data_IF_370907473628
#
_entry.id   IF_370907473628
#
_cell.length_a   1.000
_cell.length_b   1.000
_cell.length_c   1.000
_cell.angle_alpha   90.00
_cell.angle_beta   90.00
_cell.angle_gamma   90.00
#
_symmetry.space_group_name_H-M   'P 1'
#
loop_
_entity.id
_entity.type
_entity.pdbx_description
1 polymer ?
#
# COMPACT_ATOMS: atom_id res chain seq x y z
N UNK A 1 29.02 -14.13 -6.46
CA UNK A 1 29.66 -13.28 -7.45
C UNK A 1 28.67 -11.80 -7.57
N UNK A 2 29.19 -11.01 -8.04
CA UNK A 2 28.43 -9.47 -7.72
C UNK A 2 27.14 -9.39 -8.78
N UNK A 3 25.94 -9.22 -7.98
CA UNK A 3 24.43 -8.72 -8.82
C UNK A 3 24.21 -7.10 -8.50
N UNK A 4 24.50 -6.76 -10.02
CA UNK A 4 24.57 -5.51 -10.31
C UNK A 4 22.78 -5.21 -10.98
N UNK A 5 21.46 -4.74 -10.05
CA UNK A 5 20.63 -4.25 -10.94
C UNK A 5 20.59 -3.26 -11.43
N UNK A 6 20.09 -3.55 -12.82
CA UNK A 6 20.01 -1.78 -14.08
C UNK A 6 18.32 -1.69 -13.64
N UNK A 7 18.03 -0.07 -13.32
CA UNK A 7 16.44 0.15 -13.88
C UNK A 7 16.33 0.90 -14.63
N UNK A 8 15.52 0.03 -15.92
CA UNK A 8 15.49 0.95 -17.41
C UNK A 8 14.62 1.60 -17.18
N UNK A 9 14.92 3.11 -17.29
CA UNK A 9 14.12 4.75 -17.23
C UNK A 9 13.82 5.17 -18.33
N UNK A 10 14.07 4.80 -19.38
CA UNK A 10 14.24 5.36 -20.86
C UNK A 10 13.21 5.95 -21.80
N UNK A 11 12.31 5.14 -21.46
CA UNK A 11 10.81 5.13 -22.00
C UNK A 11 10.03 6.52 -21.94
N UNK A 12 9.73 7.22 -23.55
CA UNK A 12 8.96 8.39 -23.40
C UNK A 12 7.87 8.73 -22.99
N UNK A 13 6.47 7.96 -22.49
CA UNK A 13 5.59 8.34 -22.28
C UNK A 13 4.17 8.02 -23.09
N UNK A 14 4.75 7.83 -24.57
CA UNK A 14 3.88 8.35 -25.33
C UNK A 14 2.25 7.72 -25.62
N UNK A 15 2.04 6.14 -24.87
CA UNK A 15 1.27 5.94 -24.95
C UNK A 15 0.30 6.38 -23.72
N UNK A 16 0.53 7.47 -22.64
CA UNK A 16 -0.32 7.92 -21.67
C UNK A 16 -0.57 9.36 -22.09
N UNK A 17 -0.12 9.96 -23.20
CA UNK A 17 -1.09 11.73 -24.17
C UNK A 17 -0.35 12.35 -22.91
N UNK A 18 0.65 11.83 -21.95
CA UNK A 18 1.51 13.42 -21.05
C UNK A 18 2.80 13.67 -21.73
N UNK A 19 3.19 14.78 -21.27
CA UNK A 19 4.38 15.54 -21.70
C UNK A 19 5.32 15.16 -21.01
N UNK A 20 5.55 14.36 -19.82
CA UNK A 20 5.93 14.37 -18.58
C UNK A 20 6.16 12.66 -18.27
N UNK A 21 7.58 12.13 -18.16
CA UNK A 21 7.96 10.63 -18.50
C UNK A 21 7.24 9.74 -17.06
N UNK A 22 6.61 8.50 -17.05
CA UNK A 22 5.65 7.98 -16.25
C UNK A 22 6.14 7.30 -15.06
N UNK A 23 7.77 7.10 -15.33
CA UNK A 23 8.66 6.81 -14.13
C UNK A 23 8.29 7.62 -13.22
N UNK A 24 8.62 9.00 -13.66
CA UNK A 24 8.69 10.53 -12.10
C UNK A 24 7.07 10.88 -11.94
N UNK A 25 6.34 10.08 -12.54
CA UNK A 25 4.68 10.31 -11.62
C UNK A 25 4.71 10.19 -10.45
N UNK A 26 4.13 10.48 -9.85
CA UNK A 26 4.04 10.16 -8.46
C UNK A 26 2.36 9.38 -8.25
N UNK A 27 2.69 8.32 -7.03
CA UNK A 27 2.02 7.12 -7.18
C UNK A 27 2.24 7.14 -5.32
N UNK A 28 1.31 6.92 -4.20
CA UNK A 28 1.62 6.80 -2.62
C UNK A 28 2.82 7.73 -2.41
N UNK A 29 2.60 9.14 -2.76
CA UNK A 29 3.75 10.00 -2.02
C UNK A 29 5.15 10.11 -2.91
N UNK A 30 5.32 8.85 -3.43
CA UNK A 30 6.74 8.96 -4.05
C UNK A 30 6.42 8.88 -5.70
N UNK A 31 7.64 9.38 -6.49
CA UNK A 31 7.64 9.00 -7.69
C UNK A 31 7.77 7.62 -8.05
N UNK A 32 7.41 7.27 -9.17
CA UNK A 32 7.08 5.48 -9.28
C UNK A 32 8.25 5.05 -9.31
N UNK A 33 9.63 5.61 -9.97
CA UNK A 33 11.04 5.11 -10.11
C UNK A 33 11.48 4.65 -8.47
N UNK A 34 11.02 5.88 -7.59
CA UNK A 34 11.55 5.99 -6.18
C UNK A 34 11.22 4.54 -5.69
N UNK A 35 10.02 3.95 -6.06
CA UNK A 35 9.76 2.62 -5.14
C UNK A 35 10.54 1.26 -5.55
N UNK A 36 10.34 1.53 -7.30
CA UNK A 36 11.51 0.65 -7.27
C UNK A 36 12.85 0.46 -6.92
N UNK A 37 13.56 1.70 -6.78
CA UNK A 37 14.46 1.77 -6.46
C UNK A 37 14.67 1.44 -4.69
N UNK A 38 13.97 2.09 -4.19
CA UNK A 38 13.59 1.40 -2.72
C UNK A 38 14.21 -0.31 -2.00
N UNK A 39 13.09 -0.53 -3.23
CA UNK A 39 12.98 -2.04 -3.10
C UNK A 39 14.83 -2.90 -3.20
N UNK A 40 15.25 -2.33 -4.22
CA UNK A 40 16.71 -2.89 -5.03
C UNK A 40 17.50 -2.40 -3.98
N UNK A 41 17.69 -0.97 -3.69
CA UNK A 41 18.43 -0.45 -2.44
C UNK A 41 18.47 -1.29 -1.28
N UNK A 42 17.29 -1.70 -0.62
CA UNK A 42 17.14 -2.61 0.50
C UNK A 42 17.48 -4.28 0.37
N UNK A 43 17.54 -4.40 -0.76
CA UNK A 43 17.59 -6.10 -0.90
C UNK A 43 18.83 -6.54 -0.71
N UNK A 44 19.30 -7.46 0.43
CA UNK A 44 20.57 -8.01 0.77
C UNK A 44 21.18 -8.33 -0.42
N UNK A 45 20.68 -8.80 -1.18
CA UNK A 45 21.70 -9.88 -2.00
C UNK A 45 22.05 -8.86 -3.58
N UNK A 46 21.35 -7.41 -3.66
CA UNK A 46 21.78 -6.27 -4.49
C UNK A 46 23.19 -5.71 -3.77
N UNK A 47 23.69 -5.44 -4.88
CA UNK A 47 25.49 -5.25 -4.65
C UNK A 47 25.68 -3.51 -5.18
N UNK A 48 25.54 -3.15 -6.45
CA UNK A 48 25.28 -2.17 -7.05
C UNK A 48 23.78 -2.09 -8.14
N UNK A 49 23.26 -0.64 -8.30
CA UNK A 49 22.32 -0.48 -8.62
C UNK A 49 22.60 0.66 -10.27
N UNK A 50 22.61 0.25 -11.47
CA UNK A 50 22.53 1.22 -12.25
C UNK A 50 21.32 1.96 -12.42
N UNK A 51 20.90 2.86 -13.25
CA UNK A 51 19.67 3.59 -13.72
C UNK A 51 20.13 3.96 -15.14
N UNK A 52 19.32 3.61 -16.39
CA UNK A 52 19.83 4.16 -17.60
C UNK A 52 17.90 4.55 -17.66
N UNK A 53 18.61 6.25 -17.93
CA UNK A 53 17.76 7.14 -18.26
C UNK A 53 17.70 8.24 -19.56
N UNK A 54 16.72 8.55 -20.13
CA UNK A 54 16.91 9.43 -21.54
C UNK A 54 17.46 10.64 -20.79
N UNK A 55 18.54 11.57 -21.63
CA UNK A 55 19.63 12.34 -21.58
C UNK A 55 18.47 13.55 -20.82
N UNK A 56 17.22 13.79 -21.04
CA UNK A 56 16.64 14.89 -20.65
C UNK A 56 16.00 14.53 -18.98
N UNK A 57 16.46 13.69 -18.34
CA UNK A 57 16.02 13.62 -17.44
C UNK A 57 16.77 12.92 -16.63
N UNK A 58 18.44 13.38 -16.54
CA UNK A 58 19.55 12.30 -16.08
C UNK A 58 19.41 13.37 -14.48
N UNK A 59 19.22 14.56 -14.64
CA UNK A 59 19.02 15.22 -13.48
C UNK A 59 17.97 14.89 -12.73
N UNK A 60 16.99 15.31 -13.03
CA UNK A 60 15.93 13.80 -12.16
C UNK A 60 15.71 12.74 -11.39
N UNK A 61 16.34 12.22 -11.86
CA UNK A 61 17.84 10.94 -11.78
C UNK A 61 18.59 11.35 -9.76
N UNK A 62 18.98 12.30 -10.69
CA UNK A 62 20.32 12.86 -9.57
C UNK A 62 19.89 13.21 -8.26
N UNK A 63 18.70 14.07 -8.52
CA UNK A 63 17.93 14.99 -7.63
C UNK A 63 17.86 13.67 -6.71
N UNK A 64 16.31 12.74 -7.42
CA UNK A 64 16.09 11.52 -6.36
C UNK A 64 16.92 10.60 -5.65
N UNK A 65 17.96 10.56 -6.13
CA UNK A 65 19.42 9.35 -5.55
C UNK A 65 19.71 10.64 -3.81
N UNK A 66 20.49 11.63 -4.73
CA UNK A 66 20.64 12.47 -3.16
C UNK A 66 19.57 12.41 -2.45
N UNK A 67 18.03 12.93 -2.92
CA UNK A 67 17.13 13.22 -1.52
C UNK A 67 16.87 11.90 -0.90
N UNK A 68 16.99 10.80 -1.43
CA UNK A 68 16.54 9.32 -0.52
C UNK A 68 17.66 8.59 0.09
N UNK A 69 19.34 9.48 -0.44
CA UNK A 69 20.35 8.87 -0.11
C UNK A 69 20.42 7.21 -0.59
N UNK A 70 20.14 7.07 -1.63
CA UNK A 70 20.46 5.96 -2.28
C UNK A 70 22.13 4.88 -2.49
N UNK A 71 22.99 4.22 -1.37
CA UNK A 71 24.00 3.93 -1.69
C UNK A 71 24.60 3.11 -2.10
N UNK A 72 23.63 2.38 -3.05
CA UNK A 72 23.93 1.04 -4.19
C UNK A 72 23.92 2.18 -5.35
N UNK A 73 23.38 3.05 -5.79
CA UNK A 73 23.25 3.65 -7.12
C UNK A 73 24.43 4.27 -7.43
N UNK A 74 25.60 3.76 -8.09
CA UNK A 74 26.27 4.17 -8.53
C UNK A 74 26.64 4.62 -9.81
N UNK A 75 25.60 4.25 -10.68
CA UNK A 75 26.10 4.91 -11.98
C UNK A 75 24.17 5.20 -12.76
N UNK A 76 24.35 6.49 -13.35
CA UNK A 76 23.20 6.97 -14.55
C UNK A 76 23.59 7.22 -15.38
N UNK A 77 23.18 6.29 -16.32
CA UNK A 77 23.38 6.25 -17.90
C UNK A 77 22.57 6.57 -18.74
N UNK A 78 22.99 7.09 -19.69
CA UNK A 78 22.42 7.55 -21.21
C UNK A 78 22.13 6.39 -21.87
N UNK A 79 20.36 6.37 -21.82
CA UNK A 79 19.78 5.30 -22.58
C UNK A 79 19.69 5.35 -24.26
N UNK A 80 19.32 4.68 -25.03
CA UNK A 80 19.10 4.94 -26.33
C UNK A 80 17.96 5.04 -26.56
N UNK A 81 17.17 5.60 -27.89
CA UNK A 81 15.98 5.59 -28.42
C UNK A 81 15.17 4.50 -27.98
N UNK A 82 15.62 3.12 -28.03
CA UNK A 82 15.17 1.94 -28.15
C UNK A 82 15.26 1.11 -27.06
N UNK A 83 14.47 0.29 -26.31
CA UNK A 83 14.52 -0.37 -24.72
C UNK A 83 15.79 -1.44 -25.25
N UNK A 84 15.79 -2.15 -25.90
CA UNK A 84 17.17 -2.74 -26.26
C UNK A 84 18.73 -2.14 -26.41
N UNK A 85 18.71 -0.51 -26.58
CA UNK A 85 20.05 0.27 -26.73
C UNK A 85 19.87 0.70 -25.18
N UNK A 86 19.58 0.73 -24.42
CA UNK A 86 19.21 1.19 -23.10
C UNK A 86 19.89 0.24 -22.23
N UNK A 87 19.59 -1.17 -22.65
CA UNK A 87 20.13 -2.52 -21.90
C UNK A 87 21.21 -2.44 -22.63
N UNK A 88 21.69 -2.35 -23.44
CA UNK A 88 23.21 -2.19 -23.90
C UNK A 88 24.10 -1.15 -23.46
N UNK A 89 23.75 -0.03 -23.32
CA UNK A 89 24.43 0.47 -22.68
C UNK A 89 24.76 0.19 -21.14
N UNK A 90 23.68 -0.27 -20.14
CA UNK A 90 24.16 -0.61 -18.78
C UNK A 90 25.14 -2.18 -19.16
N UNK A 91 24.87 -3.00 -19.71
CA UNK A 91 26.12 -4.21 -19.99
C UNK A 91 27.14 -3.44 -20.49
N UNK A 92 27.50 -2.48 -21.46
CA UNK A 92 28.87 -2.06 -21.73
C UNK A 92 29.45 -1.27 -20.43
N UNK A 93 28.82 -0.97 -19.34
CA UNK A 93 29.38 0.01 -18.50
C UNK A 93 29.62 -1.09 -17.19
N UNK A 94 29.47 -2.26 -17.33
CA UNK A 94 29.70 -3.13 -16.32
C UNK A 94 31.47 -3.41 -16.42
N UNK A 95 32.19 -3.20 -15.42
CA UNK A 95 33.58 -3.37 -15.26
C UNK A 95 33.93 -4.08 -14.89
N UNK A 96 33.01 -5.32 -14.46
CA UNK A 96 33.39 -6.31 -14.14
C UNK A 96 33.64 -7.51 -14.81
N UNK A 97 34.69 -8.47 -14.97
CA UNK A 97 35.08 -9.28 -16.07
C UNK A 97 33.72 -10.61 -15.70
N UNK A 98 33.06 -10.42 -14.68
CA UNK A 98 31.80 -11.54 -14.78
C UNK A 98 30.80 -11.03 -13.44
N UNK A 99 29.44 -10.62 -13.85
CA UNK A 99 28.68 -10.38 -12.53
C UNK A 99 27.19 -11.08 -13.04
N UNK A 100 26.36 -11.16 -12.05
CA UNK A 100 25.15 -11.02 -12.07
C UNK A 100 23.88 -9.53 -13.05
N UNK A 101 23.78 -9.67 -14.25
CA UNK A 101 23.00 -8.52 -14.07
C UNK A 101 21.15 -8.11 -14.40
N UNK A 102 20.21 -7.61 -13.40
CA UNK A 102 19.31 -7.61 -13.15
C UNK A 102 18.83 -6.75 -13.74
N UNK A 103 17.98 -6.82 -15.01
CA UNK A 103 17.46 -5.78 -15.53
C UNK A 103 16.29 -5.41 -15.04
N UNK A 104 15.46 -4.54 -15.11
CA UNK A 104 14.42 -4.07 -14.28
C UNK A 104 13.71 -2.98 -15.67
N UNK A 105 12.02 -3.12 -15.43
CA UNK A 105 11.58 -2.27 -15.82
C UNK A 105 11.29 -0.61 -14.50
N UNK A 106 11.62 0.44 -14.68
CA UNK A 106 11.45 1.58 -13.64
C UNK A 106 10.18 1.70 -13.00
N UNK A 107 9.39 0.71 -14.41
CA UNK A 107 7.72 1.09 -13.85
C UNK A 107 6.76 0.06 -13.86
N UNK A 108 7.65 -1.11 -12.74
CA UNK A 108 6.99 -2.08 -12.28
C UNK A 108 7.48 -1.70 -10.89
N UNK A 109 6.71 -0.92 -10.00
CA UNK A 109 6.58 -0.59 -8.78
C UNK A 109 6.92 -1.52 -7.92
N UNK A 110 6.00 -2.28 -7.76
CA UNK A 110 5.56 -3.28 -7.16
C UNK A 110 6.75 -4.59 -6.90
N UNK A 111 7.76 -4.55 -7.53
CA UNK A 111 8.41 -5.76 -7.34
C UNK A 111 8.88 -6.21 -6.12
N UNK A 112 9.15 -7.20 -5.67
CA UNK A 112 9.32 -7.56 -3.80
C UNK A 112 11.02 -8.50 -4.13
N UNK A 113 10.77 -8.68 -2.69
CA UNK A 113 12.30 -9.30 -2.34
C UNK A 113 12.06 -10.62 -2.94
N UNK A 114 10.90 -11.52 -2.93
CA UNK A 114 11.26 -12.99 -3.49
C UNK A 114 10.99 -13.30 -4.57
N UNK A 115 10.94 -12.01 -5.79
CA UNK A 115 11.25 -12.38 -6.85
C UNK A 115 12.38 -11.87 -7.56
N UNK A 116 13.24 -11.10 -6.45
CA UNK A 116 14.81 -10.89 -6.65
C UNK A 116 15.35 -11.81 -6.47
N UNK A 117 14.95 -12.53 -5.23
CA UNK A 117 16.30 -13.19 -4.38
C UNK A 117 16.06 -15.19 -5.75
N UNK A 118 14.93 -15.32 -5.83
CA UNK A 118 14.15 -15.74 -7.14
C UNK A 118 14.89 -16.00 -8.21
N UNK A 119 15.20 -15.16 -9.22
CA UNK A 119 16.34 -14.77 -10.03
C UNK A 119 17.53 -14.88 -9.35
N UNK A 120 17.93 -14.37 -8.19
CA UNK A 120 19.31 -14.66 -8.05
C UNK A 120 20.21 -15.64 -8.02
N UNK A 121 18.68 -16.48 -7.27
CA UNK A 121 18.98 -17.79 -6.76
C UNK A 121 19.36 -18.75 -7.83
N UNK A 122 18.08 -18.72 -9.13
CA UNK A 122 18.15 -19.21 -10.11
C UNK A 122 19.78 -19.23 -11.30
N UNK A 123 19.93 -17.76 -11.28
CA UNK A 123 21.36 -17.70 -11.46
C UNK A 123 22.75 -18.77 -11.09
N UNK A 124 22.30 -19.41 -10.29
CA UNK A 124 23.55 -20.19 -9.36
C UNK A 124 23.62 -21.35 -10.63
N UNK A 125 22.14 -21.94 -11.61
CA UNK A 125 22.43 -23.22 -11.94
C UNK A 125 22.12 -22.58 -13.16
N UNK A 126 21.40 -21.74 -13.61
CA UNK A 126 21.22 -20.81 -15.33
C UNK A 126 21.72 -19.87 -15.29
N UNK A 127 21.90 -19.51 -16.66
CA UNK A 127 22.98 -18.32 -16.89
C UNK A 127 21.87 -17.31 -17.55
N UNK A 128 20.42 -17.36 -18.12
CA UNK A 128 19.33 -16.78 -18.23
C UNK A 128 18.17 -16.86 -17.88
N UNK A 129 17.42 -15.94 -16.86
CA UNK A 129 16.48 -16.04 -16.56
C UNK A 129 15.54 -15.22 -16.64
N UNK A 130 13.96 -15.37 -16.81
CA UNK A 130 13.07 -14.23 -16.74
C UNK A 130 12.17 -15.05 -15.86
N UNK A 131 10.91 -13.61 -15.95
CA UNK A 131 10.00 -13.68 -14.65
C UNK A 131 8.55 -13.81 -15.58
N UNK A 132 7.64 -14.50 -14.69
CA UNK A 132 6.40 -14.80 -15.73
C UNK A 132 5.54 -15.37 -14.84
N UNK A 133 4.21 -14.91 -14.96
CA UNK A 133 3.03 -15.58 -14.30
C UNK A 133 2.22 -16.18 -15.91
N UNK A 134 1.07 -17.27 -15.09
CA UNK A 134 0.11 -17.88 -15.76
C UNK A 134 -0.85 -16.62 -16.70
N UNK A 135 -1.22 -16.90 -17.83
CA UNK A 135 -1.97 -16.02 -18.90
C UNK A 135 -3.35 -16.22 -18.36
N UNK A 136 -4.08 -15.55 -17.78
CA UNK A 136 -5.52 -15.64 -17.71
C UNK A 136 -6.34 -15.65 -19.00
N UNK A 137 -6.12 -14.50 -20.13
CA UNK A 137 -7.11 -14.42 -21.42
C UNK A 137 -6.32 -15.20 -22.16
N UNK A 138 -7.34 -15.41 -23.18
CA UNK A 138 -6.90 -16.34 -24.52
C UNK A 138 -6.27 -15.44 -25.37
N UNK A 139 -5.16 -15.64 -25.52
CA UNK A 139 -4.39 -15.33 -26.45
C UNK A 139 -4.69 -15.81 -28.25
N UNK A 140 -4.98 -14.88 -28.85
CA UNK A 140 -4.90 -14.74 -30.41
C UNK A 140 -3.61 -14.39 -31.14
N UNK A 141 -3.48 -14.78 -32.28
CA UNK A 141 -2.96 -14.58 -33.24
C UNK A 141 -3.73 -14.22 -34.25
N UNK A 142 -3.55 -12.66 -35.02
CA UNK A 142 -4.35 -12.12 -35.86
C UNK A 142 -3.43 -11.98 -37.23
N UNK A 143 -3.85 -12.73 -38.08
CA UNK A 143 -3.68 -11.72 -39.42
C UNK A 143 -3.66 -10.76 -40.01
N UNK A 144 -3.00 -10.18 -40.83
CA UNK A 144 -3.04 -8.38 -41.68
C UNK A 144 -4.19 -7.82 -41.63
N UNK A 145 -5.24 -8.54 -41.87
CA UNK A 145 -6.56 -8.11 -42.47
C UNK A 145 -7.33 -8.78 -41.24
N UNK A 146 -6.55 -8.15 -39.69
CA UNK A 146 -7.54 -8.65 -38.56
C UNK A 146 -8.21 -10.14 -38.26
N UNK A 147 -7.98 -10.96 -39.15
CA UNK A 147 -8.74 -12.02 -38.76
C UNK A 147 -7.88 -13.54 -37.70
N UNK A 148 -8.72 -14.11 -36.68
CA UNK A 148 -8.15 -15.07 -36.08
C UNK A 148 -6.96 -16.25 -36.84
N UNK A 149 -5.82 -15.80 -37.02
CA UNK A 149 -4.91 -16.85 -37.52
C UNK A 149 -4.79 -18.36 -36.55
N UNK A 150 -4.65 -18.08 -35.13
CA UNK A 150 -3.96 -19.32 -34.50
C UNK A 150 -4.71 -18.81 -32.85
N UNK A 151 -5.23 -20.27 -32.35
CA UNK A 151 -5.28 -19.82 -30.89
C UNK A 151 -4.50 -20.76 -30.16
N UNK A 152 -3.22 -19.94 -29.80
CA UNK A 152 -2.15 -21.15 -28.75
C UNK A 152 -2.64 -22.08 -27.60
N UNK A 153 -2.44 -23.00 -27.38
CA UNK A 153 -2.35 -24.19 -25.70
C UNK A 153 -2.42 -22.88 -25.05
N UNK A 154 -3.07 -22.16 -24.24
CA UNK A 154 -3.62 -21.48 -22.87
C UNK A 154 -2.07 -21.87 -21.68
N UNK A 155 -2.19 -23.33 -21.39
CA UNK A 155 -1.30 -23.91 -20.58
C UNK A 155 -0.01 -23.58 -20.70
N UNK A 156 0.64 -23.46 -22.01
CA UNK A 156 1.82 -23.14 -22.71
C UNK A 156 2.36 -21.40 -21.83
N UNK A 157 1.35 -20.78 -22.18
CA UNK A 157 1.75 -19.38 -22.08
C UNK A 157 1.90 -18.49 -20.94
N UNK A 158 2.61 -18.03 -21.39
CA UNK A 158 2.55 -17.25 -19.67
C UNK A 158 3.09 -15.34 -19.86
N UNK A 159 2.47 -14.76 -19.11
CA UNK A 159 3.03 -13.21 -19.27
C UNK A 159 4.54 -12.96 -18.75
N UNK A 160 5.00 -12.38 -19.41
CA UNK A 160 6.53 -12.29 -19.09
C UNK A 160 6.25 -11.20 -18.16
N UNK A 161 7.45 -10.88 -16.81
CA UNK A 161 7.06 -9.94 -16.51
C UNK A 161 8.70 -9.64 -16.36
N UNK A 162 9.23 -8.35 -15.83
CA UNK A 162 10.79 -7.87 -15.39
C UNK A 162 10.40 -8.00 -13.46
N UNK A 163 12.12 -8.43 -12.99
CA UNK A 163 13.29 -8.19 -13.77
C UNK A 163 13.35 -9.60 -14.81
N UNK A 164 14.49 -9.37 -15.53
CA UNK A 164 15.37 -10.22 -15.86
C UNK A 164 17.20 -10.48 -15.75
N UNK A 165 17.04 -11.80 -15.36
CA UNK A 165 18.86 -11.93 -14.67
C UNK A 165 19.68 -12.71 -15.67
N UNK A 166 20.55 -12.22 -15.80
CA UNK A 166 21.62 -13.02 -16.50
C UNK A 166 22.89 -13.03 -16.51
N UNK A 167 23.87 -13.85 -16.52
CA UNK A 167 25.24 -13.35 -16.26
C UNK A 167 25.43 -12.56 -17.45
N UNK A 168 26.92 -11.54 -17.33
CA UNK A 168 27.47 -10.80 -18.28
C UNK A 168 27.70 -10.88 -19.09
N UNK A 169 28.83 -12.21 -19.50
CA UNK A 169 29.40 -13.07 -20.60
C UNK A 169 28.48 -13.69 -21.43
N UNK A 170 27.10 -13.78 -21.05
CA UNK A 170 26.27 -14.58 -22.05
C UNK A 170 25.16 -13.35 -22.43
N UNK A 171 25.18 -12.66 -21.77
CA UNK A 171 23.96 -11.38 -22.09
C UNK A 171 24.81 -10.51 -23.15
N UNK A 172 25.86 -10.19 -22.81
CA UNK A 172 27.05 -9.34 -23.68
C UNK A 172 26.99 -10.02 -25.16
N UNK A 173 27.83 -11.28 -25.14
CA UNK A 173 27.66 -12.41 -26.19
C UNK A 173 26.25 -12.12 -26.81
N UNK A 174 25.10 -12.55 -26.76
CA UNK A 174 24.18 -12.48 -27.38
C UNK A 174 23.82 -10.95 -27.69
N UNK A 175 23.68 -9.85 -27.15
CA UNK A 175 24.01 -8.77 -27.51
C UNK A 175 24.71 -8.01 -28.65
N UNK A 176 26.41 -8.35 -29.07
CA UNK A 176 27.41 -8.27 -29.63
C UNK A 176 26.82 -9.06 -31.01
N UNK A 177 26.57 -10.08 -30.75
CA UNK A 177 25.60 -11.21 -32.24
C UNK A 177 24.52 -9.64 -32.31
N UNK A 178 22.85 -9.55 -31.92
CA UNK A 178 22.28 -8.68 -32.09
C UNK A 178 22.31 -7.59 -32.42
N UNK A 179 23.71 -6.61 -31.97
CA UNK A 179 23.37 -5.25 -32.87
C UNK A 179 24.43 -5.50 -34.12
N UNK A 180 24.51 -6.53 -34.59
CA UNK A 180 25.63 -6.64 -36.02
C UNK A 180 24.42 -6.94 -36.83
N UNK A 181 22.78 -7.23 -36.79
CA UNK A 181 21.86 -7.44 -37.00
C UNK A 181 21.01 -6.40 -37.61
N UNK A 182 21.19 -5.97 -38.81
CA UNK A 182 20.20 -4.93 -39.12
C UNK A 182 18.79 -5.06 -39.12
N UNK A 183 18.24 -6.10 -39.11
CA UNK A 183 16.64 -6.88 -38.66
C UNK A 183 16.24 -7.12 -36.99
N UNK A 184 17.29 -6.69 -36.76
CA UNK A 184 16.75 -6.86 -34.87
C UNK A 184 15.46 -6.05 -34.44
N UNK A 185 14.49 -7.06 -34.26
CA UNK A 185 13.34 -6.66 -33.63
C UNK A 185 13.05 -7.46 -32.13
N UNK A 186 13.19 -6.59 -31.31
CA UNK A 186 12.75 -7.39 -29.71
C UNK A 186 12.01 -6.23 -28.86
N UNK A 187 11.40 -6.95 -28.09
CA UNK A 187 10.44 -6.20 -27.15
C UNK A 187 11.16 -6.48 -25.25
N UNK A 188 11.97 -7.63 -25.11
CA UNK A 188 12.56 -8.01 -24.53
C UNK A 188 14.13 -8.80 -24.76
N UNK A 189 14.68 -8.43 -23.20
CA UNK A 189 16.24 -9.06 -23.27
C UNK A 189 16.23 -10.75 -23.06
N UNK A 190 15.15 -11.15 -22.87
CA UNK A 190 15.47 -13.08 -22.90
C UNK A 190 15.42 -12.88 -24.48
N UNK A 191 14.15 -12.23 -24.98
CA UNK A 191 14.41 -12.38 -26.79
C UNK A 191 15.72 -12.38 -27.35
N UNK A 192 17.09 -11.44 -27.03
CA UNK A 192 17.87 -11.68 -27.52
C UNK A 192 18.79 -12.59 -27.70
N UNK A 193 18.71 -13.22 -26.27
CA UNK A 193 19.21 -14.68 -25.96
C UNK A 193 18.54 -15.48 -26.95
N UNK A 194 17.57 -16.04 -26.91
CA UNK A 194 16.66 -16.77 -27.61
C UNK A 194 17.08 -16.91 -28.99
N UNK A 195 17.21 -15.68 -29.56
CA UNK A 195 17.35 -15.69 -31.09
C UNK A 195 18.94 -15.71 -31.44
N UNK A 196 19.91 -15.73 -30.35
CA UNK A 196 21.64 -15.26 -30.45
C UNK A 196 21.99 -16.15 -30.14
N UNK A 197 21.43 -16.97 -29.39
CA UNK A 197 22.57 -17.90 -28.26
C UNK A 197 20.96 -19.17 -28.36
N UNK A 198 20.54 -20.02 -29.22
CA UNK A 198 19.69 -20.74 -28.76
C UNK A 198 19.91 -22.31 -28.15
N UNK A 199 20.95 -22.21 -28.01
CA UNK A 199 21.48 -23.86 -27.55
C UNK A 199 21.37 -22.77 -25.69
N UNK A 200 21.54 -21.47 -25.13
CA UNK A 200 21.26 -21.32 -23.77
C UNK A 200 19.98 -21.20 -23.17
N UNK A 201 19.84 -21.97 -22.71
CA UNK A 201 18.26 -22.20 -21.65
C UNK A 201 18.02 -20.76 -21.09
N UNK A 202 16.44 -20.59 -20.95
CA UNK A 202 16.28 -19.67 -20.42
C UNK A 202 15.26 -20.36 -19.38
N UNK A 203 15.54 -19.79 -18.17
CA UNK A 203 14.56 -20.74 -17.08
C UNK A 203 13.41 -19.72 -16.66
N UNK A 204 12.48 -20.07 -15.93
CA UNK A 204 11.11 -19.32 -16.11
C UNK A 204 11.51 -19.55 -14.51
N UNK A 205 11.50 -18.10 -13.54
CA UNK A 205 10.95 -18.40 -12.53
C UNK A 205 9.81 -17.51 -12.02
N UNK A 206 8.63 -18.10 -11.27
CA UNK A 206 7.32 -17.53 -10.79
C UNK A 206 7.36 -16.07 -10.94
N UNK A 207 6.88 -14.76 -11.67
CA UNK A 207 6.39 -13.79 -11.41
C UNK A 207 5.37 -13.56 -9.98
N UNK A 208 4.50 -12.30 -9.81
CA UNK A 208 3.47 -12.40 -9.09
C UNK A 208 1.94 -11.26 -10.07
N UNK A 209 1.16 -11.07 -9.59
CA UNK A 209 -0.18 -10.40 -10.66
C UNK A 209 0.25 -9.02 -9.95
N UNK A 210 0.55 -8.81 -9.01
CA UNK A 210 0.85 -7.66 -8.25
C UNK A 210 2.28 -6.75 -8.95
N UNK A 211 2.99 -7.27 -9.81
CA UNK A 211 4.45 -6.97 -9.97
C UNK A 211 3.77 -6.22 -11.52
N UNK A 212 2.87 -5.26 -11.11
CA UNK A 212 1.97 -4.77 -12.19
C UNK A 212 2.84 -3.49 -12.94
N UNK A 213 3.27 -3.53 -14.10
CA UNK A 213 3.76 -2.50 -15.34
C UNK A 213 2.81 -1.10 -15.50
N UNK A 214 3.23 0.18 -15.16
CA UNK A 214 2.16 0.97 -15.09
C UNK A 214 2.63 1.47 -16.85
N UNK A 215 1.16 1.10 -17.71
CA UNK A 215 1.37 1.35 -18.88
C UNK A 215 -0.03 2.45 -19.56
N UNK A 216 -0.90 2.15 -18.67
CA UNK A 216 -2.05 2.82 -18.91
C UNK A 216 -2.41 4.03 -17.52
N UNK A 217 -3.21 4.68 -17.69
CA UNK A 217 -4.04 5.84 -16.96
C UNK A 217 -4.72 4.90 -15.88
N UNK A 218 -5.12 4.01 -16.19
CA UNK A 218 -6.15 3.26 -15.08
C UNK A 218 -5.18 2.36 -14.20
N UNK A 219 -3.87 2.58 -14.46
CA UNK A 219 -3.07 1.54 -14.05
C UNK A 219 -2.55 2.12 -12.69
N UNK A 220 -2.42 3.77 -13.16
CA UNK A 220 -2.13 4.43 -11.89
C UNK A 220 -2.84 4.25 -10.34
N UNK A 221 -3.95 4.82 -10.90
CA UNK A 221 -5.53 3.99 -9.97
C UNK A 221 -5.24 3.02 -8.72
N UNK A 222 -5.05 1.91 -9.80
CA UNK A 222 -4.71 0.60 -9.42
C UNK A 222 -3.51 0.04 -8.47
N UNK A 223 -2.11 1.32 -9.01
CA UNK A 223 -1.05 0.84 -7.97
C UNK A 223 -1.36 1.79 -6.54
N UNK A 224 -1.95 2.95 -6.87
CA UNK A 224 -1.98 3.45 -5.83
C UNK A 224 -2.88 2.80 -5.34
N UNK A 225 -3.81 2.17 -5.44
CA UNK A 225 -4.25 0.83 -4.43
C UNK A 225 -4.00 -0.15 -4.23
N UNK A 226 -2.79 -0.63 -4.93
CA UNK A 226 -1.87 -1.59 -4.37
C UNK A 226 -1.21 -1.51 -3.14
N UNK A 227 -0.35 -0.07 -3.59
CA UNK A 227 0.34 0.67 -2.35
C UNK A 227 -0.30 0.92 -0.89
N UNK A 228 -1.50 1.74 -0.82
CA UNK A 228 -2.69 1.58 0.07
C UNK A 228 -2.85 -0.03 0.68
N UNK A 229 -3.15 -0.69 0.22
CA UNK A 229 -3.16 -1.80 0.86
C UNK A 229 -1.99 -2.29 1.48
N UNK A 230 -0.48 -2.13 1.10
CA UNK A 230 0.77 -2.38 1.29
C UNK A 230 1.14 -2.43 2.68
N UNK A 231 0.29 -0.72 2.37
CA UNK A 231 0.74 0.22 3.84
C UNK A 231 -0.21 -0.09 4.98
N UNK A 232 -1.24 -0.57 4.63
CA UNK A 232 -2.38 -0.95 5.34
C UNK A 232 -2.37 -2.42 6.09
N UNK A 233 -1.54 -3.29 5.50
CA UNK A 233 -0.77 -4.56 5.66
C UNK A 233 0.14 -4.72 6.94
N UNK A 234 0.81 -3.52 6.76
CA UNK A 234 2.18 -3.35 7.34
C UNK A 234 1.72 -2.61 8.81
N UNK A 235 -0.12 -2.57 9.17
CA UNK A 235 -0.39 -2.25 10.35
C UNK A 235 -0.70 -3.04 11.27
N UNK A 236 -0.88 -4.62 10.22
CA UNK A 236 -1.53 -5.73 10.90
C UNK A 236 -0.52 -6.63 11.86
N UNK A 237 -0.05 -5.88 13.23
CA UNK A 237 1.07 -6.13 14.20
C UNK A 237 0.60 -6.06 15.54
N UNK A 238 1.12 -6.49 16.45
CA UNK A 238 1.45 -6.35 17.82
C UNK A 238 2.09 -5.02 17.97
N UNK A 239 1.88 -4.08 18.81
CA UNK A 239 2.81 -3.15 19.27
C UNK A 239 4.32 -3.60 19.63
N UNK A 240 5.21 -3.23 18.85
CA UNK A 240 6.51 -3.27 19.47
C UNK A 240 7.32 -2.48 20.78
N UNK A 241 8.38 -2.74 20.86
CA UNK A 241 9.00 -2.00 21.86
C UNK A 241 9.21 -0.27 21.45
N UNK A 242 9.88 -0.45 20.06
CA UNK A 242 9.93 1.23 19.64
C UNK A 242 8.56 1.85 19.39
N UNK A 243 7.30 1.19 19.12
CA UNK A 243 5.99 1.60 19.17
C UNK A 243 5.60 2.52 20.69
N UNK A 244 5.97 1.73 21.39
CA UNK A 244 5.69 1.96 22.77
C UNK A 244 6.45 3.31 23.01
N UNK A 245 7.48 3.07 22.79
CA UNK A 245 8.37 4.62 23.31
C UNK A 245 8.08 5.29 22.54
N UNK A 246 7.02 5.67 21.19
CA UNK A 246 6.21 6.69 20.94
C UNK A 246 5.41 7.28 21.44
N UNK A 247 4.46 6.01 21.83
CA UNK A 247 3.12 6.43 22.54
C UNK A 247 3.36 7.18 23.90
N UNK A 248 4.74 7.08 24.53
CA UNK A 248 5.28 7.35 25.81
C UNK A 248 4.93 8.98 26.08
N UNK A 249 4.16 9.43 26.84
CA UNK A 249 3.67 10.98 27.09
C UNK A 249 3.10 11.58 25.80
N UNK A 250 2.23 10.55 24.99
CA UNK A 250 1.25 10.90 24.24
C UNK A 250 -0.02 11.13 24.68
N UNK A 251 -0.63 12.63 24.75
CA UNK A 251 -2.18 12.70 25.28
C UNK A 251 -3.28 12.35 24.42
N UNK A 252 -3.78 11.42 24.61
CA UNK A 252 -4.91 10.26 23.53
C UNK A 252 -5.93 10.31 24.55
N UNK A 253 -7.10 11.10 23.71
CA UNK A 253 -8.81 10.98 24.10
C UNK A 253 -9.54 9.96 23.98
N UNK A 254 -10.29 9.08 24.37
CA UNK A 254 -10.93 7.91 24.01
C UNK A 254 -12.08 8.11 24.44
N UNK A 255 -12.95 7.86 23.27
CA UNK A 255 -14.58 8.12 22.84
C UNK A 255 -15.15 6.48 23.37
N UNK A 256 -15.81 5.93 24.53
CA UNK A 256 -16.52 4.78 24.32
C UNK A 256 -15.27 3.89 24.85
N UNK A 257 -14.45 3.85 25.50
CA UNK A 257 -13.26 3.34 26.23
C UNK A 257 -13.44 2.36 27.67
N UNK A 258 -14.76 2.25 27.63
CA UNK A 258 -15.33 1.58 28.95
C UNK A 258 -15.07 -0.17 28.64
N UNK A 259 -15.08 -0.54 27.30
CA UNK A 259 -15.02 -2.25 26.94
C UNK A 259 -15.27 -2.27 25.67
N UNK A 260 -14.54 -3.58 25.46
CA UNK A 260 -14.44 -4.01 23.92
C UNK A 260 -13.07 -3.48 23.37
N UNK A 261 -12.83 -2.75 22.11
CA UNK A 261 -12.09 -2.76 21.38
C UNK A 261 -11.68 -1.49 22.16
N UNK A 262 -12.20 -0.24 22.74
CA UNK A 262 -11.82 1.13 22.92
C UNK A 262 -11.11 0.95 24.80
N UNK A 263 -11.80 -0.16 25.46
CA UNK A 263 -11.17 -0.52 26.62
C UNK A 263 -9.74 -0.95 25.91
N UNK A 264 -9.20 -1.75 25.43
CA UNK A 264 -8.52 -2.77 25.03
C UNK A 264 -7.12 -1.67 24.34
N UNK A 265 -7.49 -0.46 23.24
CA UNK A 265 -6.38 0.59 23.42
C UNK A 265 -6.11 1.47 24.62
N UNK A 266 -7.59 1.63 25.29
CA UNK A 266 -6.79 2.72 26.54
C UNK A 266 -5.77 1.81 27.58
N UNK A 267 -6.14 0.45 27.93
CA UNK A 267 -4.75 -0.63 28.90
C UNK A 267 -3.72 -0.64 28.00
N UNK A 268 -3.70 -1.03 26.50
CA UNK A 268 -2.21 -1.09 26.01
C UNK A 268 -1.77 0.40 25.91
N UNK A 269 -2.53 1.58 25.78
CA UNK A 269 -1.89 2.67 25.42
C UNK A 269 -1.25 3.51 26.99
N UNK A 270 -1.93 3.26 27.68
CA UNK A 270 -1.40 3.18 29.53
C UNK A 270 -0.16 2.52 29.44
N UNK A 271 -0.24 1.32 29.43
CA UNK A 271 0.54 0.23 29.39
C UNK A 271 2.06 0.71 28.69
N UNK A 272 2.29 1.50 27.78
CA UNK A 272 3.24 1.68 26.88
C UNK A 272 3.46 3.36 27.54
N UNK A 273 2.52 4.12 28.43
CA UNK A 273 3.40 5.52 29.02
C UNK A 273 2.53 6.87 28.18
N UNK A 274 1.36 6.18 27.50
CA UNK A 274 0.69 7.04 27.26
C UNK A 274 -0.28 7.82 28.36
N UNK A 275 -0.66 8.86 28.15
CA UNK A 275 -1.53 9.44 29.05
C UNK A 275 -2.94 9.73 28.56
N UNK A 276 -3.86 8.70 29.21
CA UNK A 276 -5.18 8.34 28.15
C UNK A 276 -6.40 8.49 29.32
N UNK A 277 -7.19 9.11 28.62
CA UNK A 277 -8.19 9.86 29.15
C UNK A 277 -9.57 9.24 28.01
N UNK A 278 -10.65 8.19 29.35
CA UNK A 278 -11.31 7.35 28.72
C UNK A 278 -13.07 8.24 29.05
N UNK A 279 -13.47 8.32 27.99
CA UNK A 279 -14.90 9.00 28.37
C UNK A 279 -16.52 7.82 27.74
N UNK A 280 -16.93 7.42 28.40
CA UNK A 280 -18.64 6.98 28.03
C UNK A 280 -19.80 6.93 28.95
N UNK A 281 -20.91 6.87 28.08
CA UNK A 281 -21.90 6.46 29.16
C UNK A 281 -22.06 5.86 30.33
N UNK A 282 -21.38 4.85 30.40
CA UNK A 282 -21.35 4.02 31.88
C UNK A 282 -20.62 4.44 32.90
N UNK A 283 -18.68 5.17 32.32
CA UNK A 283 -17.97 5.20 32.90
C UNK A 283 -18.00 6.96 34.12
N UNK A 284 -18.82 7.78 32.86
CA UNK A 284 -18.69 9.14 33.09
C UNK A 284 -19.50 9.50 32.83
N UNK A 285 -20.78 9.19 31.98
CA UNK A 285 -22.38 10.10 31.66
C UNK A 285 -21.93 10.63 30.47
N UNK A 286 -20.42 10.87 29.98
CA UNK A 286 -20.06 11.46 28.22
C UNK A 286 -21.10 10.62 27.38
N UNK A 287 -22.08 11.13 26.67
CA UNK A 287 -22.62 10.95 25.54
C UNK A 287 -22.14 11.50 23.79
N UNK A 288 -21.24 10.65 23.05
CA UNK A 288 -20.92 11.75 22.22
C UNK A 288 -22.09 12.12 21.11
N UNK A 289 -23.33 11.51 21.42
CA UNK A 289 -24.50 12.34 20.66
C UNK A 289 -25.15 13.90 20.96
N UNK A 290 -24.56 13.57 22.24
CA UNK A 290 -24.43 15.61 22.98
C UNK A 290 -23.33 16.40 22.50
N UNK A 291 -23.21 17.13 21.83
CA UNK A 291 -22.21 18.34 22.02
C UNK A 291 -21.59 18.44 22.61
N UNK A 292 -22.62 19.07 23.77
CA UNK A 292 -21.55 19.56 25.25
C UNK A 292 -20.93 18.89 26.30
N UNK A 293 -21.30 17.73 26.14
CA UNK A 293 -20.71 16.47 26.25
C UNK A 293 -19.32 16.42 26.05
N UNK A 294 -19.33 16.03 24.72
CA UNK A 294 -18.02 16.48 23.89
C UNK A 294 -17.16 17.45 23.69
N UNK A 295 -17.15 18.25 23.83
CA UNK A 295 -17.01 19.87 24.26
C UNK A 295 -16.30 19.95 25.82
N UNK A 296 -16.77 19.51 26.66
CA UNK A 296 -16.62 19.60 27.92
C UNK A 296 -15.74 18.47 28.20
N UNK A 297 -15.55 17.66 27.92
CA UNK A 297 -14.82 16.16 27.62
C UNK A 297 -13.10 16.48 27.23
N UNK A 298 -13.06 17.32 26.20
CA UNK A 298 -12.02 17.71 25.17
C UNK A 298 -11.30 19.15 26.04
N UNK A 299 -11.80 19.92 26.63
CA UNK A 299 -11.96 20.72 27.49
C UNK A 299 -11.01 20.40 28.40
N UNK A 300 -11.96 19.31 29.18
CA UNK A 300 -10.95 19.16 30.44
C UNK A 300 -10.20 18.46 30.71
N UNK A 301 -9.65 17.77 29.43
CA UNK A 301 -8.53 17.03 29.42
C UNK A 301 -7.39 17.64 28.78
N UNK A 302 -7.87 19.27 27.88
CA UNK A 302 -6.59 20.33 27.50
C UNK A 302 -6.48 21.08 28.10
N UNK A 303 -7.12 21.44 29.07
CA UNK A 303 -6.87 22.35 30.25
C UNK A 303 -6.15 21.54 31.48
N UNK A 304 -6.08 20.01 31.50
CA UNK A 304 -4.91 19.03 32.60
C UNK A 304 -3.82 18.86 31.74
N UNK A 305 -3.46 19.12 30.66
CA UNK A 305 -2.65 18.66 29.79
C UNK A 305 -1.44 19.53 28.86
N UNK A 306 -2.59 20.99 28.32
CA UNK A 306 -2.59 21.70 27.39
C UNK A 306 -2.18 20.87 25.93
N UNK A 307 -2.39 19.72 25.31
CA UNK A 307 -2.05 19.21 24.35
C UNK A 307 -3.20 17.73 24.69
N UNK A 308 -3.49 17.75 22.98
CA UNK A 308 -4.01 16.33 22.57
C UNK A 308 -3.70 16.07 21.57
N UNK A 309 -2.69 14.54 21.64
CA UNK A 309 -2.21 14.22 20.20
C UNK A 309 -2.98 13.25 19.46
N UNK A 310 -4.01 12.42 19.94
CA UNK A 310 -4.93 11.74 19.45
C UNK A 310 -6.30 11.38 20.14
N UNK A 311 -7.75 11.52 19.02
CA UNK A 311 -9.02 11.86 19.32
C UNK A 311 -8.77 10.19 18.72
N UNK A 312 -9.87 9.62 19.79
CA UNK A 312 -10.49 8.02 19.35
C UNK A 312 -11.76 8.20 19.22
N UNK A 313 -12.59 7.42 18.59
CA UNK A 313 -14.08 7.48 18.49
C UNK A 313 -14.19 5.96 18.42
N UNK A 314 -14.56 5.25 19.39
CA UNK A 314 -14.79 3.64 19.40
C UNK A 314 -16.65 3.71 19.69
N UNK A 315 -16.77 4.88 20.00
CA UNK A 315 -18.63 4.99 20.55
C UNK A 315 -19.63 4.74 19.45
N UNK A 316 -19.96 3.96 19.22
CA UNK A 316 -21.29 3.33 18.03
C UNK A 316 -22.12 2.17 18.98
N UNK A 317 -23.59 2.24 18.17
CA UNK A 317 -24.30 0.88 18.49
C UNK A 317 -25.23 0.33 16.84
N UNK A 318 -24.90 -0.75 17.70
CA UNK A 318 -26.28 -1.87 16.51
C UNK A 318 -27.09 -2.23 17.06
N UNK A 319 -28.46 -2.06 16.07
CA UNK A 319 -29.50 -2.95 16.44
C UNK A 319 -29.91 -3.79 15.35
N UNK A 320 -30.26 -4.98 15.21
CA UNK A 320 -30.50 -5.50 14.01
C UNK A 320 -31.21 -6.38 14.34
N UNK A 321 -32.24 -5.49 13.11
CA UNK A 321 -33.79 -5.00 12.97
C UNK A 321 -34.12 -5.14 11.51
N UNK A 322 -35.31 -5.52 10.80
CA UNK A 322 -35.64 -5.17 9.59
C UNK A 322 -36.44 -3.55 9.54
N UNK A 323 -35.68 -3.13 8.65
CA UNK A 323 -36.61 -1.24 8.55
C UNK A 323 -37.99 -1.18 8.59
N UNK A 324 -39.01 -2.16 7.79
CA UNK A 324 -40.03 -1.89 8.11
C UNK A 324 -40.63 -2.34 9.42
N UNK A 325 -39.88 -3.05 10.18
CA UNK A 325 -40.36 -3.32 12.01
C UNK A 325 -39.67 -2.10 13.22
N UNK A 326 -38.68 -1.87 12.80
CA UNK A 326 -37.61 -0.57 13.56
C UNK A 326 -38.56 0.56 13.89
N UNK A 327 -38.29 0.85 14.80
CA UNK A 327 -39.03 2.15 15.34
C UNK A 327 -38.18 3.42 15.52
N UNK A 328 -39.09 4.44 14.74
CA UNK A 328 -38.47 5.93 14.60
C UNK A 328 -37.21 6.13 16.05
N UNK A 329 -37.12 6.40 17.30
CA UNK A 329 -36.57 6.36 18.27
C UNK A 329 -35.39 5.27 18.02
N UNK A 330 -35.29 4.23 17.49
CA UNK A 330 -34.19 3.31 17.50
C UNK A 330 -33.53 3.51 16.21
N UNK A 331 -34.10 4.23 15.19
CA UNK A 331 -33.61 4.95 14.07
C UNK A 331 -32.85 5.88 14.24
N UNK A 332 -33.19 6.78 14.91
CA UNK A 332 -33.03 7.96 15.51
C UNK A 332 -31.84 8.01 16.35
N UNK A 333 -31.67 6.56 17.31
CA UNK A 333 -30.45 6.77 18.37
C UNK A 333 -29.41 6.05 17.74
N UNK A 334 -29.66 5.07 16.62
CA UNK A 334 -28.83 5.05 16.08
C UNK A 334 -27.96 5.88 15.09
N UNK A 335 -28.95 6.75 14.43
CA UNK A 335 -28.02 8.08 13.63
C UNK A 335 -27.32 8.99 14.53
N UNK A 336 -28.26 9.17 15.70
CA UNK A 336 -27.34 10.32 16.82
C UNK A 336 -26.07 9.88 17.41
N UNK A 337 -26.31 8.18 17.40
CA UNK A 337 -24.54 7.82 18.45
C UNK A 337 -23.85 7.59 16.76
N UNK A 338 -23.84 7.22 15.97
CA UNK A 338 -23.25 6.69 14.65
C UNK A 338 -23.08 7.75 13.98
N UNK A 339 -23.21 8.36 13.58
CA UNK A 339 -23.76 9.38 12.92
C UNK A 339 -22.71 11.43 13.20
N UNK A 340 -24.40 11.66 14.25
CA UNK A 340 -23.64 12.92 14.69
C UNK A 340 -23.00 12.39 16.10
N UNK A 341 -23.00 11.55 16.48
CA UNK A 341 -21.60 11.20 17.74
C UNK A 341 -20.15 11.24 17.14
N UNK A 342 -19.85 10.71 15.42
CA UNK A 342 -18.72 11.01 14.99
C UNK A 342 -18.63 12.77 14.71
N UNK A 343 -19.57 13.53 14.21
CA UNK A 343 -19.72 15.09 13.64
C UNK A 343 -19.24 15.47 14.87
N UNK A 344 -19.76 15.26 16.03
CA UNK A 344 -19.57 16.33 17.43
C UNK A 344 -18.02 15.96 17.54
N UNK A 345 -17.74 14.57 17.55
CA UNK A 345 -16.15 14.59 17.77
C UNK A 345 -15.66 15.26 17.02
N UNK A 346 -15.56 15.31 16.20
CA UNK A 346 -14.79 16.07 14.47
C UNK A 346 -14.68 17.42 14.73
N UNK A 347 -15.78 17.99 15.25
CA UNK A 347 -15.60 19.62 15.10
C UNK A 347 -15.14 20.02 16.49
N UNK A 348 -15.89 19.33 17.10
CA UNK A 348 -14.86 20.30 18.78
C UNK A 348 -13.50 19.76 18.63
N UNK A 349 -12.81 18.06 18.26
CA UNK A 349 -11.30 17.89 17.80
C UNK A 349 -10.54 18.84 17.28
N UNK A 350 -10.97 19.20 15.91
CA UNK A 350 -10.07 20.70 15.34
C UNK A 350 -9.12 21.20 15.80
N UNK A 351 -9.56 21.92 16.72
CA UNK A 351 -9.01 23.14 17.32
C UNK A 351 -7.48 22.72 18.63
N UNK A 352 -7.90 21.35 18.62
CA UNK A 352 -6.85 20.73 19.92
C UNK A 352 -5.79 20.21 19.08
N UNK A 353 -6.46 18.94 17.94
CA UNK A 353 -5.23 18.34 16.78
C UNK A 353 -4.94 19.25 16.25
N UNK A 354 -5.52 20.63 15.75
CA UNK A 354 -4.53 21.53 14.81
C UNK A 354 -3.25 21.99 15.89
N UNK A 355 -3.41 22.00 17.27
CA UNK A 355 -1.94 22.34 17.80
C UNK A 355 -0.88 21.07 18.07
N UNK A 356 -1.53 19.86 17.94
CA UNK A 356 -0.69 18.99 18.27
C UNK A 356 0.06 18.10 17.16
N UNK A 357 -0.51 18.94 15.38
CA UNK A 357 -0.76 18.12 14.13
C UNK A 357 -0.85 16.60 14.65
N UNK A 358 -2.38 16.54 15.21
CA UNK A 358 -2.46 15.15 16.14
C UNK A 358 -3.37 14.27 14.62
N UNK A 359 -4.05 13.08 15.33
CA UNK A 359 -5.13 12.48 14.63
C UNK A 359 -6.43 12.12 15.07
N UNK A 360 -7.20 12.23 14.23
CA UNK A 360 -8.85 11.71 14.71
C UNK A 360 -8.86 10.15 14.06
N UNK A 361 -8.90 9.24 15.14
CA UNK A 361 -9.47 8.05 14.72
C UNK A 361 -10.89 7.69 14.67
N UNK A 362 -11.31 7.19 13.88
CA UNK A 362 -13.13 7.06 13.59
C UNK A 362 -12.77 5.47 13.82
N UNK A 363 -14.58 5.20 13.70
CA UNK A 363 -14.63 3.60 13.57
C UNK A 363 -15.78 3.31 12.59
N UNK A 364 -15.24 2.39 11.35
CA UNK A 364 -16.53 1.77 10.63
C UNK A 364 -16.87 0.58 10.90
N UNK A 365 -17.40 -0.21 9.79
CA UNK A 365 -18.11 -1.54 10.33
C UNK A 365 -17.74 -2.44 8.82
N UNK A 366 -17.31 -3.46 8.46
CA UNK A 366 -16.97 -4.38 6.79
C UNK A 366 -19.06 -4.44 6.15
N UNK A 367 -19.77 -3.63 7.15
CA UNK A 367 -20.76 -3.48 6.02
C UNK A 367 -21.07 -2.05 5.23
N UNK A 368 -20.13 -1.28 5.33
CA UNK A 368 -19.95 0.09 5.21
C UNK A 368 -19.68 0.01 3.39
N UNK A 369 -19.56 -0.54 3.28
CA UNK A 369 -19.29 -1.13 1.23
C UNK A 369 -20.09 -1.85 0.76
N UNK A 370 -20.82 -2.55 1.85
CA UNK A 370 -22.32 -3.64 1.15
C UNK A 370 -22.76 -3.65 2.32
N UNK A 371 -24.07 -2.97 2.04
CA UNK A 371 -25.32 -3.33 2.83
C UNK A 371 -25.66 -4.60 3.13
N UNK A 372 -25.93 -4.64 4.59
CA UNK A 372 -26.58 -6.18 4.98
C UNK A 372 -27.67 -6.17 5.30
N UNK A 373 -28.58 -7.29 5.22
CA UNK A 373 -29.93 -7.79 5.49
C UNK A 373 -30.02 -7.82 6.84
N UNK A 374 -31.05 -6.56 7.85
CA UNK A 374 -31.28 -6.50 9.19
C UNK A 374 -30.15 -5.62 9.57
N UNK A 375 -29.36 -4.44 8.60
CA UNK A 375 -28.03 -3.84 9.25
C UNK A 375 -28.94 -2.50 8.71
N UNK A 376 -30.04 -2.42 7.88
CA UNK A 376 -29.88 -0.92 7.08
C UNK A 376 -29.82 0.15 7.27
N UNK A 377 -30.09 0.84 8.78
CA UNK A 377 -29.22 2.16 9.23
C UNK A 377 -28.23 2.27 9.91
N UNK A 378 -28.01 0.92 10.51
CA UNK A 378 -26.16 0.90 11.24
C UNK A 378 -25.23 0.96 10.11
N UNK A 379 -25.62 0.18 8.49
CA UNK A 379 -24.65 0.34 7.17
C UNK A 379 -24.66 1.73 7.01
N UNK A 380 -25.86 1.98 6.80
CA UNK A 380 -25.97 3.85 6.03
C UNK A 380 -24.89 4.23 7.19
N UNK A 381 -25.24 3.84 8.74
CA UNK A 381 -24.39 4.86 9.58
C UNK A 381 -22.84 4.80 9.36
N UNK A 382 -22.49 3.79 9.12
CA UNK A 382 -21.40 3.39 8.94
C UNK A 382 -20.63 3.92 7.72
N UNK A 383 -21.32 3.61 6.72
CA UNK A 383 -20.69 4.58 5.72
C UNK A 383 -21.08 6.02 5.55
N UNK A 384 -21.67 6.76 6.14
CA UNK A 384 -21.41 8.07 6.57
C UNK A 384 -20.52 8.36 7.22
N UNK A 385 -20.28 7.88 8.39
CA UNK A 385 -18.65 8.11 8.77
C UNK A 385 -17.79 8.15 8.06
N UNK A 386 -17.88 6.74 7.25
CA UNK A 386 -16.18 6.57 6.06
C UNK A 386 -16.18 8.12 5.39
N UNK A 387 -17.56 8.47 4.67
CA UNK A 387 -17.45 9.69 3.73
C UNK A 387 -17.07 10.69 4.89
N UNK A 388 -17.83 10.91 5.74
CA UNK A 388 -16.95 12.39 6.51
C UNK A 388 -15.79 12.81 6.94
N UNK A 389 -14.70 10.79 7.38
CA UNK A 389 -13.96 10.65 7.25
C UNK A 389 -13.21 11.77 6.02
N UNK A 390 -13.17 10.93 4.86
CA UNK A 390 -12.46 11.28 3.71
C UNK A 390 -13.08 12.96 3.01
N UNK A 391 -13.82 13.38 3.67
CA UNK A 391 -13.82 15.12 3.47
C UNK A 391 -12.92 15.73 4.36
N UNK A 392 -13.47 15.14 5.92
CA UNK A 392 -12.48 16.12 7.13
C UNK A 392 -10.60 15.51 6.36
N UNK A 393 -10.80 14.67 6.23
CA UNK A 393 -9.03 14.15 5.60
C UNK A 393 -8.67 15.35 5.01
N UNK A 394 -9.26 15.54 3.74
CA UNK A 394 -8.68 16.84 2.73
C UNK A 394 -8.84 18.00 3.34
N UNK A 395 -10.00 18.38 3.85
CA UNK A 395 -10.07 19.43 4.71
C UNK A 395 -8.90 20.10 5.94
N UNK A 396 -8.39 18.78 6.45
CA UNK A 396 -7.59 19.46 7.55
C UNK A 396 -5.94 18.83 7.01
N UNK A 397 -5.59 18.83 5.75
CA UNK A 397 -4.35 18.19 5.06
C UNK A 397 -3.52 19.66 5.25
N UNK A 398 -4.42 20.56 5.00
CA UNK A 398 -3.43 21.55 5.27
C UNK A 398 -2.59 22.03 7.13
N UNK A 399 -3.31 21.74 8.02
CA UNK A 399 -3.37 21.54 8.95
C UNK A 399 -2.11 20.52 9.57
N UNK A 400 -2.24 19.50 9.11
CA UNK A 400 -1.37 18.35 9.56
C UNK A 400 -2.10 17.39 10.41
N UNK A 401 -3.15 17.76 9.64
CA UNK A 401 -4.15 16.95 11.06
C UNK A 401 -4.46 15.43 9.59
N UNK A 402 -4.28 14.23 10.70
CA UNK A 402 -4.89 13.10 9.73
C UNK A 402 -5.94 12.66 10.52
N UNK A 403 -6.83 12.14 9.73
CA UNK A 403 -8.12 11.26 9.78
C UNK A 403 -8.17 9.75 9.30
N UNK A 404 -8.55 8.98 9.87
CA UNK A 404 -8.73 7.68 9.56
C UNK A 404 -9.92 7.07 10.09
N UNK A 405 -10.55 6.24 9.21
CA UNK A 405 -11.47 4.87 9.80
C UNK A 405 -10.70 3.76 10.16
N UNK A 406 -10.61 2.68 11.32
CA UNK A 406 -10.76 1.73 11.61
C UNK A 406 -12.26 0.61 10.96
N UNK A 407 -11.48 -0.07 9.97
CA UNK A 407 -12.87 -1.00 9.53
C UNK A 407 -12.57 -2.25 9.66
N UNK A 408 -12.87 -2.87 11.59
CA UNK A 408 -12.68 -4.00 11.86
C UNK A 408 -13.58 -5.61 11.54
N UNK A 409 -13.45 -6.51 10.70
CA UNK A 409 -14.34 -7.49 10.73
C UNK A 409 -15.21 -7.71 11.95
N UNK A 410 -15.38 -9.29 11.95
CA UNK A 410 -16.30 -9.85 13.08
C UNK A 410 -15.37 -9.73 14.58
N UNK A 411 -15.64 -9.34 15.40
CA UNK A 411 -14.59 -8.91 16.32
C UNK A 411 -15.57 -9.29 17.81
N UNK A 412 -14.80 -9.97 18.80
CA UNK A 412 -15.53 -10.78 20.40
C UNK A 412 -15.44 -9.10 21.27
N UNK A 413 -17.02 -8.77 20.97
CA UNK A 413 -16.88 -7.38 21.80
C UNK A 413 -18.47 -7.73 21.96
N UNK A 414 -18.50 -6.79 23.63
CA UNK A 414 -20.07 -7.38 24.22
C UNK A 414 -21.15 -6.75 23.35
N UNK A 415 -21.02 -5.84 22.43
CA UNK A 415 -21.76 -5.02 21.32
C UNK A 415 -21.89 -6.14 20.76
N UNK A 416 -21.49 -7.52 19.99
CA UNK A 416 -21.28 -8.36 19.35
C UNK A 416 -22.42 -9.33 19.35
N UNK A 417 -21.47 -9.96 20.58
CA UNK A 417 -22.51 -10.87 21.33
C UNK A 417 -23.59 -10.72 22.17
N UNK A 418 -24.11 -9.18 22.31
CA UNK A 418 -25.55 -8.94 22.30
C UNK A 418 -26.38 -9.20 21.06
N UNK A 419 -25.64 -8.74 19.71
CA UNK A 419 -26.85 -9.30 18.99
C UNK A 419 -26.78 -10.10 18.05
N UNK A 420 -25.56 -10.71 18.06
CA UNK A 420 -25.08 -12.16 17.50
C UNK A 420 -25.30 -13.52 18.18
N UNK A 421 -25.22 -13.06 19.93
CA UNK A 421 -25.08 -14.33 20.67
C UNK A 421 -23.48 -15.29 21.36
N UNK A 422 -23.20 -15.85 21.33
CA UNK A 422 -21.62 -16.14 21.50
C UNK A 422 -21.32 -17.28 20.10
N UNK A 423 -20.35 -16.49 19.20
CA UNK A 423 -19.69 -17.56 18.13
C UNK A 423 -18.42 -18.32 18.57
N UNK A 424 -18.35 -18.74 17.84
CA UNK A 424 -16.72 -19.77 17.78
C UNK A 424 -15.49 -18.36 17.87
N UNK A 425 -14.55 -18.34 18.57
CA UNK A 425 -13.74 -17.68 18.99
C UNK A 425 -12.80 -17.35 17.80
N UNK A 426 -12.04 -18.67 17.06
CA UNK A 426 -11.52 -18.75 15.94
C UNK A 426 -11.96 -18.44 14.69
N UNK A 427 -13.16 -17.91 14.91
CA UNK A 427 -14.35 -17.18 14.09
C UNK A 427 -14.19 -15.76 13.85
N UNK A 428 -13.58 -14.87 14.76
CA UNK A 428 -13.92 -13.73 15.34
C UNK A 428 -12.17 -13.14 15.63
N UNK A 429 -11.95 -11.80 15.46
CA UNK A 429 -10.99 -11.15 15.54
C UNK A 429 -11.01 -10.57 17.55
N UNK A 430 -10.12 -10.93 18.17
CA UNK A 430 -10.01 -10.04 19.59
C UNK A 430 -10.42 -8.61 19.34
N UNK A 431 -10.64 -8.10 20.75
CA UNK A 431 -10.80 -6.97 20.80
C UNK A 431 -9.08 -6.26 20.72
N UNK A 432 -8.28 -6.58 21.24
CA UNK A 432 -7.22 -6.67 20.95
C UNK A 432 -6.05 -6.68 19.99
N UNK A 433 -6.30 -7.48 19.02
CA UNK A 433 -6.04 -7.53 17.56
C UNK A 433 -6.44 -5.88 17.01
N UNK A 434 -7.49 -5.57 17.00
CA UNK A 434 -8.28 -4.17 16.75
C UNK A 434 -7.64 -3.26 17.09
N UNK A 435 -7.25 -3.57 18.59
CA UNK A 435 -6.62 -2.25 19.44
C UNK A 435 -4.92 -2.17 18.67
N UNK A 436 -4.44 -2.79 18.46
CA UNK A 436 -3.11 -3.06 18.00
C UNK A 436 -2.67 -1.94 17.15
N UNK A 437 -4.03 -2.84 15.75
CA UNK A 437 -3.82 -1.89 14.28
C UNK A 437 -4.43 -0.65 14.67
N UNK A 438 -5.18 -0.04 15.57
CA UNK A 438 -5.57 1.05 15.89
C UNK A 438 -4.48 1.79 16.33
N UNK A 439 -3.50 1.38 16.92
CA UNK A 439 -2.26 2.24 17.62
C UNK A 439 -1.44 2.44 16.54
N UNK A 440 -1.24 1.20 15.52
CA UNK A 440 -0.14 1.01 14.82
C UNK A 440 -0.59 2.84 13.75
N UNK A 441 -2.09 2.48 13.49
CA UNK A 441 -2.21 3.72 12.79
C UNK A 441 -2.02 5.37 13.39
N UNK A 442 -2.58 5.46 14.84
CA UNK A 442 -2.63 6.71 15.36
C UNK A 442 -0.33 7.07 15.12
N UNK A 443 0.14 6.03 15.31
CA UNK A 443 1.80 6.33 14.96
C UNK A 443 2.23 6.23 13.63
N UNK A 444 1.20 6.23 12.62
CA UNK A 444 1.20 6.10 11.41
C UNK A 444 1.51 7.87 10.72
N UNK A 445 1.40 8.16 9.14
CA UNK A 445 1.46 9.02 8.65
C UNK A 445 0.59 9.19 7.60
N UNK A 446 -0.66 8.36 7.60
CA UNK A 446 -1.46 8.10 6.73
C UNK A 446 -2.92 8.97 7.40
N UNK A 447 -3.54 9.37 6.35
CA UNK A 447 -4.64 10.10 6.05
C UNK A 447 -5.68 9.98 4.80
N UNK A 448 -6.94 10.07 5.40
CA UNK A 448 -8.08 9.85 4.39
C UNK A 448 -8.50 7.74 4.23
N UNK A 449 -7.81 7.38 5.27
CA UNK A 449 -7.65 5.54 4.84
C UNK A 449 -9.28 4.81 5.88
N UNK A 450 -9.21 4.07 5.25
CA UNK A 450 -9.88 2.89 5.69
C UNK A 450 -9.10 1.44 6.22
N UNK A 451 -9.18 1.53 7.16
CA UNK A 451 -7.95 0.23 7.89
C UNK A 451 -8.32 -0.85 8.17
N UNK A 452 -8.63 -1.78 7.29
CA UNK A 452 -9.32 -3.17 7.29
C UNK A 452 -8.50 -3.94 8.35
N UNK A 453 -9.45 -4.29 9.40
CA UNK A 453 -8.43 -5.83 10.18
C UNK A 453 -9.29 -6.64 10.11
N UNK A 454 -8.78 -7.67 9.69
CA UNK A 454 -9.12 -8.97 8.99
C UNK A 454 -8.61 -9.82 10.24
N UNK A 455 -9.13 -11.22 10.41
CA UNK A 455 -8.28 -12.41 11.00
C UNK A 455 -7.05 -13.27 10.00
N UNK A 456 -6.28 -13.24 10.46
CA UNK A 456 -5.06 -13.76 9.78
C UNK A 456 -5.42 -15.42 9.50
N UNK A 457 -5.65 -15.35 8.19
CA UNK A 457 -5.93 -16.95 8.14
C UNK A 457 -4.80 -17.93 7.44
#
# INVERSE_FOLDING_TARGET
MKNIAVVLAGGSGSRMGEDYPKQLLKIAGKKVIEHTLDVFEKHPLIHEIFVVSHTNYIHDIEDIVTSNNYHKLTKILSGGKERYESSWAAIQACEEKECNIILHDSVRPLINERIITDCIEALKTYNAVDVAIPTTDTIIQVSEDNKIKNIPQRSTLRNGQTPQAFKLSVIKEAYQKAMQDPQLQTTDDCGIILKYLPDEPIYVVNGEVFNLKLTYKSDLFLLDKLFQLKSIHNLQHRINNEEKKQLAGKVIVLFGGSYGIGKSIADICSEAGARVFSFSRSSNKIDVSNHENVAKALKQVHEETNRIDYIVNTAGILMKQPLEGMSYENIWQIVNVNVLGAINVAKEAFKYLKQSQGMLLLYTSSSYTRGRSLYSIYSASKSAVVNLMQALSEEWYKHHISVNCINPERTKTPMRIRNFGNEPEETLLTAEDVANVSINTLLSNMTGEVIDVKLSK
#
